data_IF_576036434448
#
_entry.id   IF_576036434448
#
_cell.length_a   1.000
_cell.length_b   1.000
_cell.length_c   1.000
_cell.angle_alpha   90.00
_cell.angle_beta   90.00
_cell.angle_gamma   90.00
#
_symmetry.space_group_name_H-M   'P 1'
#
loop_
_entity.id
_entity.type
_entity.pdbx_description
1 polymer ?
#
# COMPACT_ATOMS: atom_id res chain seq x y z
N UNK A 1 42.59 6.40 18.63
CA UNK A 1 42.62 4.89 18.12
C UNK A 1 40.85 4.75 17.12
N UNK A 2 41.33 4.27 16.51
CA UNK A 2 40.21 3.61 15.67
C UNK A 2 38.60 3.54 16.32
N UNK A 3 37.95 4.21 15.16
CA UNK A 3 36.44 4.11 14.27
C UNK A 3 35.60 2.64 14.99
N UNK A 4 34.80 2.41 14.72
CA UNK A 4 33.84 1.17 13.93
C UNK A 4 33.13 0.45 14.84
N UNK A 5 31.64 0.89 15.33
CA UNK A 5 30.60 -0.08 15.42
C UNK A 5 29.35 0.43 14.84
N UNK A 6 29.25 1.01 13.57
CA UNK A 6 28.29 0.70 12.68
C UNK A 6 27.92 -0.55 13.09
N UNK A 7 26.63 -0.59 14.19
CA UNK A 7 25.65 -1.99 14.12
C UNK A 7 24.63 -1.44 13.20
N UNK A 8 24.90 -2.12 11.88
CA UNK A 8 23.99 -2.20 11.11
C UNK A 8 23.11 -2.89 11.65
N UNK A 9 21.84 -1.73 11.50
CA UNK A 9 20.29 -2.43 11.44
C UNK A 9 19.88 -3.94 10.84
N UNK A 10 19.75 -4.78 12.19
CA UNK A 10 19.39 -5.70 12.24
C UNK A 10 17.63 -5.91 12.16
N UNK A 11 17.24 -5.48 10.98
CA UNK A 11 15.44 -5.99 10.56
C UNK A 11 14.83 -5.94 11.81
N UNK A 12 14.17 -5.03 11.87
CA UNK A 12 13.22 -5.44 13.23
C UNK A 12 12.02 -6.11 12.10
N UNK A 13 12.11 -7.45 12.08
CA UNK A 13 11.11 -8.44 11.76
C UNK A 13 9.72 -8.09 12.54
N UNK A 14 8.99 -7.32 12.51
CA UNK A 14 7.80 -6.88 13.22
C UNK A 14 6.98 -7.96 13.60
N UNK A 15 7.26 -9.33 14.63
CA UNK A 15 6.12 -10.26 14.20
C UNK A 15 5.00 -9.83 15.60
N UNK A 16 4.23 -8.66 14.81
CA UNK A 16 3.29 -7.66 15.24
C UNK A 16 2.05 -8.32 14.47
N UNK A 17 1.25 -7.37 14.50
CA UNK A 17 0.00 -7.26 13.95
C UNK A 17 0.16 -5.80 12.57
N UNK A 18 0.05 -6.21 11.88
CA UNK A 18 0.54 -5.07 10.31
C UNK A 18 -0.10 -3.44 10.87
N UNK A 19 0.78 -2.94 11.26
CA UNK A 19 0.44 -1.47 11.97
C UNK A 19 0.16 -0.47 10.26
N UNK A 20 -0.23 0.49 10.64
CA UNK A 20 -0.14 1.32 9.50
C UNK A 20 -1.51 2.50 9.42
N UNK A 21 -1.58 3.67 9.33
CA UNK A 21 -2.56 4.61 9.57
C UNK A 21 -4.12 4.23 8.20
N UNK A 22 -5.11 3.51 8.43
CA UNK A 22 -5.40 3.85 7.06
C UNK A 22 -5.86 4.36 6.09
N UNK A 23 -5.27 5.65 5.98
CA UNK A 23 -5.18 6.81 5.07
C UNK A 23 -4.16 6.63 4.14
N UNK A 24 -3.09 5.95 5.22
CA UNK A 24 -1.64 5.51 3.99
C UNK A 24 -2.12 4.17 3.46
N UNK A 25 -2.42 3.38 4.30
CA UNK A 25 -2.72 2.18 3.28
C UNK A 25 -3.23 2.20 2.13
N UNK A 26 -4.31 3.20 2.50
CA UNK A 26 -5.34 3.53 1.05
C UNK A 26 -4.22 4.28 0.32
N UNK A 27 -3.72 4.97 0.44
CA UNK A 27 -2.72 6.00 -0.58
C UNK A 27 -1.64 4.74 -1.08
N UNK A 28 -0.82 3.68 -0.56
CA UNK A 28 -0.13 2.99 -0.89
C UNK A 28 -0.67 1.57 -1.96
N UNK A 29 -2.15 1.13 -1.46
CA UNK A 29 -3.27 0.59 -2.27
C UNK A 29 -3.06 1.32 -4.10
N UNK A 30 -3.63 2.45 -3.60
CA UNK A 30 -4.14 3.25 -4.98
C UNK A 30 -2.68 3.26 -5.85
N UNK A 31 -1.68 4.06 -5.07
CA UNK A 31 -0.08 4.18 -5.70
C UNK A 31 0.65 2.93 -6.54
N UNK A 32 -0.10 1.67 -5.80
CA UNK A 32 0.75 0.25 -6.56
C UNK A 32 -0.18 0.11 -7.35
N UNK A 33 -1.68 0.81 -7.54
CA UNK A 33 -2.26 -0.08 -8.28
C UNK A 33 -1.65 1.21 -9.90
N UNK A 34 -1.77 2.11 -9.43
CA UNK A 34 -1.50 2.84 -10.96
C UNK A 34 -0.08 2.71 -11.42
N UNK A 35 1.04 1.79 -10.62
CA UNK A 35 2.25 1.10 -11.28
C UNK A 35 2.08 -0.52 -11.89
N UNK A 36 0.64 -0.83 -11.48
CA UNK A 36 0.66 -1.96 -11.81
C UNK A 36 0.91 -2.74 -13.37
N UNK A 37 1.74 -3.21 -13.86
CA UNK A 37 2.08 -3.63 -15.34
C UNK A 37 0.82 -4.28 -16.26
N UNK A 38 0.20 -5.51 -15.17
CA UNK A 38 -0.83 -5.64 -15.84
C UNK A 38 -2.10 -4.89 -15.53
N UNK A 39 -2.02 -3.55 -15.19
CA UNK A 39 -2.84 -2.97 -15.03
C UNK A 39 -4.13 -3.37 -13.61
N UNK A 40 -3.75 -4.78 -12.99
CA UNK A 40 -4.54 -5.44 -12.06
C UNK A 40 -3.25 -5.66 -10.84
N UNK A 41 -3.87 -6.14 -9.46
CA UNK A 41 -3.48 -6.41 -8.50
C UNK A 41 -3.83 -7.09 -7.76
N UNK A 42 -3.67 -8.46 -7.12
CA UNK A 42 -4.11 -9.51 -6.38
C UNK A 42 -3.97 -8.94 -5.01
N UNK A 43 -5.34 -9.11 -4.24
CA UNK A 43 -5.46 -8.64 -3.03
C UNK A 43 -3.95 -9.31 -1.79
N UNK A 44 -3.19 -10.08 -2.10
CA UNK A 44 -2.14 -10.36 -1.75
C UNK A 44 -1.07 -9.08 -1.88
N UNK A 45 -0.47 -8.64 -3.18
CA UNK A 45 -0.14 -7.43 -3.46
C UNK A 45 -0.19 -6.11 -3.06
N UNK A 46 -1.49 -6.05 -2.83
CA UNK A 46 -2.04 -4.92 -2.31
C UNK A 46 -1.79 -4.51 -1.04
N UNK A 47 -2.00 -5.89 -0.21
CA UNK A 47 -0.79 -5.72 1.22
C UNK A 47 0.19 -5.66 1.54
N UNK A 48 1.12 -6.13 0.54
CA UNK A 48 2.14 -5.99 0.68
C UNK A 48 2.98 -4.51 0.58
N UNK A 49 2.35 -4.19 -0.45
CA UNK A 49 1.83 -2.70 -0.76
C UNK A 49 1.27 -1.64 0.77
N UNK A 50 0.43 -2.09 1.36
CA UNK A 50 -0.24 -1.51 1.78
C UNK A 50 0.75 -0.99 3.31
N UNK A 51 1.64 -2.37 3.63
CA UNK A 51 2.32 -2.85 4.74
C UNK A 51 3.74 -3.06 4.37
N UNK A 52 4.48 -2.65 3.43
CA UNK A 52 6.10 -2.29 2.89
C UNK A 52 7.14 -2.94 4.02
N UNK A 53 7.12 -2.84 5.23
CA UNK A 53 7.98 -3.74 6.66
C UNK A 53 7.21 -4.71 7.27
N UNK A 54 6.40 -5.13 6.65
CA UNK A 54 5.22 -6.11 7.37
C UNK A 54 5.70 -7.36 5.99
N UNK A 55 5.95 -8.55 7.09
CA UNK A 55 6.48 -9.67 6.20
C UNK A 55 4.89 -11.06 6.56
N UNK A 56 4.57 -10.85 6.12
CA UNK A 56 2.78 -11.94 6.04
C UNK A 56 3.35 -13.13 5.75
N UNK A 57 3.12 -14.49 6.76
CA UNK A 57 3.98 -15.51 6.99
C UNK A 57 2.61 -16.26 5.70
N UNK A 58 1.50 -16.27 5.40
CA UNK A 58 1.12 -16.41 3.89
C UNK A 58 0.52 -15.41 3.25
N UNK A 59 0.17 -15.57 1.93
CA UNK A 59 -0.84 -15.03 1.26
C UNK A 59 -2.33 -14.61 1.62
N UNK A 60 -3.28 -15.53 1.92
CA UNK A 60 -4.52 -15.73 2.78
C UNK A 60 -4.27 -14.59 4.08
N UNK A 61 -3.16 -14.44 5.07
CA UNK A 61 -3.10 -13.31 6.24
C UNK A 61 -2.74 -12.10 5.34
N UNK A 62 -2.22 -12.05 4.09
CA UNK A 62 -1.83 -10.55 3.64
C UNK A 62 -3.45 -9.99 2.87
N UNK A 63 -3.93 -11.23 2.20
CA UNK A 63 -5.27 -10.54 1.92
C UNK A 63 -5.90 -10.28 2.96
N UNK A 64 -6.44 -11.11 4.22
CA UNK A 64 -7.56 -10.28 5.15
C UNK A 64 -6.60 -9.07 6.24
N UNK A 65 -5.46 -8.85 6.41
CA UNK A 65 -5.00 -7.33 6.56
C UNK A 65 -6.01 -6.69 6.23
N UNK A 66 -5.53 -6.57 4.40
CA UNK A 66 -6.38 -4.96 4.04
C UNK A 66 -7.56 -5.24 3.62
N UNK A 67 -8.51 -6.55 3.61
CA UNK A 67 -9.70 -6.74 3.36
C UNK A 67 -10.94 -5.60 3.78
N UNK A 68 -10.87 -4.94 4.77
CA UNK A 68 -11.91 -4.08 5.23
C UNK A 68 -11.09 -2.33 4.43
N UNK A 69 -9.86 -2.40 4.25
CA UNK A 69 -9.47 -1.06 3.67
C UNK A 69 -9.78 -1.31 1.85
N UNK A 70 -9.63 -2.18 1.31
CA UNK A 70 -9.70 -2.38 -0.14
C UNK A 70 -11.09 -2.23 -0.34
N UNK A 71 -12.53 -3.30 0.67
CA UNK A 71 -13.54 -3.37 0.41
C UNK A 71 -14.36 -1.62 0.86
N UNK A 72 -13.45 -0.65 1.19
CA UNK A 72 -14.13 1.10 1.79
C UNK A 72 -13.38 1.51 0.20
N UNK A 73 -11.82 1.27 -0.44
CA UNK A 73 -11.72 1.70 -1.62
C UNK A 73 -13.13 1.13 -2.95
N UNK A 74 -13.70 -0.04 -2.56
CA UNK A 74 -14.75 -0.33 -3.67
C UNK A 74 -15.76 0.50 -3.56
N UNK A 75 -16.23 0.80 -1.86
CA UNK A 75 -17.60 1.25 -1.92
C UNK A 75 -17.25 3.29 -2.26
N UNK A 76 -15.75 3.50 -2.00
CA UNK A 76 -16.10 4.57 -3.02
C UNK A 76 -15.76 4.81 -4.04
N UNK A 77 -15.95 3.76 -4.85
CA UNK A 77 -15.69 3.65 -6.59
C UNK A 77 -14.06 4.30 -6.89
N UNK A 78 -13.15 3.99 -5.81
CA UNK A 78 -11.78 4.39 -6.53
C UNK A 78 -10.89 3.02 -6.82
N UNK A 79 -11.29 2.00 -6.98
CA UNK A 79 -11.19 0.82 -7.46
C UNK A 79 -11.91 -0.31 -8.08
N UNK A 80 -11.60 -1.11 -8.59
CA UNK A 80 -12.65 -1.90 -9.05
C UNK A 80 -12.41 -3.54 -9.07
N UNK A 81 -13.04 -4.34 -8.55
CA UNK A 81 -12.66 -5.95 -8.72
C UNK A 81 -12.57 -5.87 -10.04
N UNK A 82 -11.39 -7.04 -10.69
CA UNK A 82 -10.63 -7.29 -12.02
C UNK A 82 -10.78 -8.73 -12.74
N UNK A 83 -10.76 -9.13 -13.73
CA UNK A 83 -10.55 -10.89 -13.46
C UNK A 83 -9.25 -11.30 -13.17
N UNK A 84 -8.34 -10.26 -12.57
CA UNK A 84 -7.12 -11.06 -12.35
C UNK A 84 -6.62 -10.04 -10.32
N UNK A 85 -7.56 -9.67 -10.18
CA UNK A 85 -7.81 -8.64 -8.55
C UNK A 85 -8.10 -7.71 -9.06
N UNK A 86 -7.67 -6.29 -8.74
CA UNK A 86 -8.40 -4.88 -8.54
C UNK A 86 -7.23 -4.21 -9.44
N UNK A 87 -8.44 -3.14 -9.88
CA UNK A 87 -7.92 -1.79 -11.08
C UNK A 87 -8.47 -0.46 -10.27
N UNK A 88 -7.35 0.13 -10.79
CA UNK A 88 -7.31 2.03 -9.97
C UNK A 88 -8.71 2.51 -10.99
N UNK A 89 -9.96 2.77 -10.81
CA UNK A 89 -10.92 3.57 -11.95
C UNK A 89 -10.20 4.87 -12.04
N UNK A 90 -10.90 5.68 -12.71
CA UNK A 90 -10.41 7.32 -13.04
C UNK A 90 -10.52 7.96 -11.63
N UNK A 91 -11.90 7.69 -11.08
CA UNK A 91 -11.84 8.19 -9.69
C UNK A 91 -10.59 8.04 -9.03
N UNK A 92 -10.32 6.55 -8.57
CA UNK A 92 -8.87 6.73 -7.64
C UNK A 92 -8.07 7.53 -8.18
N UNK A 93 -7.55 7.41 -9.31
CA UNK A 93 -6.59 8.27 -10.34
C UNK A 93 -5.86 9.56 -10.25
N UNK A 94 -7.44 10.41 -9.92
CA UNK A 94 -7.47 11.89 -9.79
C UNK A 94 -8.02 11.99 -7.96
N UNK A 95 -7.76 11.18 -7.12
CA UNK A 95 -7.70 10.85 -5.49
C UNK A 95 -5.90 11.27 -5.47
N UNK A 96 -5.03 10.45 -6.42
CA UNK A 96 -3.94 10.24 -6.19
C UNK A 96 -3.26 12.04 -6.77
N UNK A 97 -3.46 12.20 -8.01
CA UNK A 97 -3.35 13.72 -8.89
C UNK A 97 -3.25 14.67 -7.79
N UNK A 98 -4.39 14.49 -6.98
CA UNK A 98 -4.81 15.84 -6.24
C UNK A 98 -4.08 15.74 -5.13
N UNK A 99 -3.48 15.03 -3.94
CA UNK A 99 -2.47 14.03 -3.43
C UNK A 99 -1.05 15.20 -3.45
N UNK A 100 -0.90 14.73 -4.72
CA UNK A 100 0.85 15.35 -5.72
C UNK A 100 0.78 16.34 -5.26
N UNK A 101 -0.48 17.02 -6.03
CA UNK A 101 -0.58 18.73 -6.06
C UNK A 101 -0.72 19.07 -5.11
N UNK A 102 -1.51 18.90 -3.55
CA UNK A 102 -1.09 19.74 -2.29
C UNK A 102 0.26 19.64 -2.05
N UNK A 103 0.72 18.65 -1.83
CA UNK A 103 2.49 18.30 -1.63
C UNK A 103 2.66 19.35 -2.37
N UNK A 104 2.95 19.63 -3.53
CA UNK A 104 3.72 20.36 -4.44
C UNK A 104 3.49 21.93 -3.65
N UNK A 105 2.27 22.09 -3.35
CA UNK A 105 1.74 23.51 -3.31
C UNK A 105 2.28 23.91 -1.57
N UNK A 106 2.79 23.07 -1.01
CA UNK A 106 3.53 23.17 0.54
C UNK A 106 5.14 23.31 0.33
N UNK A 107 5.65 23.25 -0.45
CA UNK A 107 6.85 23.25 -0.83
C UNK A 107 7.51 24.89 -1.31
N UNK A 108 6.47 25.12 -2.35
CA UNK A 108 6.56 26.38 -3.10
C UNK A 108 6.67 27.74 -1.95
#
# INVERSE_FOLDING_TARGET
MNNTAQKTSRSERQAGKPVAPVAEQRLRILTALTRAARGSLPMSALAYAAFPNYEFRTPQGAALAVSRTVRGLEDEKLLIVATYGFQITTAGRAVIAAQDSAVQEILE
#
